data_IF_830576484683
#
_entry.id   IF_830576484683
#
_cell.length_a   1.000
_cell.length_b   1.000
_cell.length_c   1.000
_cell.angle_alpha   90.00
_cell.angle_beta   90.00
_cell.angle_gamma   90.00
#
_symmetry.space_group_name_H-M   'P 1'
#
loop_
_entity.id
_entity.type
_entity.pdbx_description
1 polymer ?
#
# COMPACT_ATOMS: atom_id res chain seq x y z
N UNK A 1 -19.55 19.35 13.29
CA UNK A 1 -20.51 19.14 14.76
C UNK A 1 -20.36 17.83 15.24
N UNK A 2 -19.63 16.81 14.78
CA UNK A 2 -19.00 15.73 15.88
C UNK A 2 -17.79 16.39 16.83
N UNK A 3 -17.18 17.56 16.81
CA UNK A 3 -16.65 18.27 17.73
C UNK A 3 -17.50 18.49 18.71
N UNK A 4 -18.59 19.26 18.69
CA UNK A 4 -19.39 19.27 19.75
C UNK A 4 -19.81 18.40 20.62
N UNK A 5 -20.78 17.29 19.78
CA UNK A 5 -21.29 16.69 20.73
C UNK A 5 -19.81 15.54 21.44
N UNK A 6 -18.44 15.13 21.19
CA UNK A 6 -17.32 15.10 21.52
C UNK A 6 -17.14 16.09 22.90
N UNK A 7 -17.22 17.11 22.43
CA UNK A 7 -16.63 18.23 23.82
C UNK A 7 -18.05 18.11 24.80
N UNK A 8 -19.25 17.66 24.18
CA UNK A 8 -20.22 17.47 25.49
C UNK A 8 -20.30 16.25 26.01
N UNK A 9 -20.56 15.38 25.47
CA UNK A 9 -20.11 13.80 25.81
C UNK A 9 -18.61 13.44 27.02
N UNK A 10 -17.97 14.38 26.50
CA UNK A 10 -16.71 14.26 27.68
C UNK A 10 -17.13 15.15 29.38
N UNK A 11 -17.81 16.24 29.38
CA UNK A 11 -18.38 16.93 30.32
C UNK A 11 -19.74 16.78 30.89
N UNK A 12 -20.37 16.08 30.11
CA UNK A 12 -22.07 16.14 30.06
C UNK A 12 -22.60 14.54 29.75
N UNK A 13 -23.21 14.23 30.73
CA UNK A 13 -24.36 13.38 30.68
C UNK A 13 -25.52 13.24 31.38
N UNK A 14 -27.12 12.69 30.56
CA UNK A 14 -28.15 12.73 30.85
C UNK A 14 -28.35 12.31 31.95
N UNK A 15 -27.65 11.21 32.71
CA UNK A 15 -28.19 10.51 34.02
C UNK A 15 -27.22 11.40 35.29
N UNK A 16 -26.41 12.36 35.10
CA UNK A 16 -25.85 12.84 36.04
C UNK A 16 -25.40 14.33 36.21
N UNK A 17 -25.89 14.72 34.81
CA UNK A 17 -24.90 16.22 34.55
C UNK A 17 -26.86 17.11 34.85
N UNK A 18 -26.44 18.16 35.80
CA UNK A 18 -27.39 19.15 35.47
C UNK A 18 -27.49 19.86 34.23
N UNK A 19 -28.86 19.71 33.62
CA UNK A 19 -29.38 20.56 32.33
C UNK A 19 -29.35 21.99 32.46
N UNK A 20 -28.87 22.68 33.58
CA UNK A 20 -28.29 24.05 33.87
C UNK A 20 -27.20 24.97 34.06
N UNK A 21 -26.34 23.60 33.98
CA UNK A 21 -24.58 23.07 33.96
C UNK A 21 -23.84 23.59 33.05
N UNK A 22 -22.72 24.64 33.39
CA UNK A 22 -22.39 25.00 32.35
C UNK A 22 -21.40 24.36 31.87
N UNK A 23 -21.22 24.29 30.27
CA UNK A 23 -20.09 22.96 30.06
C UNK A 23 -19.21 24.59 28.81
N UNK A 24 -17.55 23.82 29.31
CA UNK A 24 -16.94 24.56 28.53
C UNK A 24 -16.34 24.22 26.99
N UNK A 25 -16.70 24.74 26.41
CA UNK A 25 -16.65 24.54 24.76
C UNK A 25 -14.86 24.42 24.08
N UNK A 26 -14.84 23.47 23.63
CA UNK A 26 -13.48 23.09 23.05
C UNK A 26 -13.01 24.00 22.14
N UNK A 27 -11.92 24.41 21.90
CA UNK A 27 -11.65 25.24 19.98
C UNK A 27 -12.08 24.49 19.33
N UNK A 28 -12.40 23.52 19.19
CA UNK A 28 -12.61 22.02 17.78
C UNK A 28 -14.12 22.35 18.03
N UNK A 29 -14.89 22.61 18.99
CA UNK A 29 -16.62 22.58 19.26
C UNK A 29 -16.74 24.27 18.66
N UNK A 30 -15.53 25.17 19.10
CA UNK A 30 -16.10 26.59 18.56
C UNK A 30 -15.90 26.46 17.24
N UNK A 31 -15.36 26.31 16.58
CA UNK A 31 -15.11 25.68 15.02
C UNK A 31 -16.10 25.55 14.67
N UNK A 32 -16.73 24.00 15.15
CA UNK A 32 -17.78 23.51 14.45
C UNK A 32 -18.62 24.52 14.68
N UNK A 33 -19.10 25.27 15.82
CA UNK A 33 -19.98 25.68 16.03
C UNK A 33 -20.16 27.31 14.80
N UNK A 34 -18.98 27.83 15.20
CA UNK A 34 -18.61 28.79 13.39
C UNK A 34 -19.33 28.74 12.51
N UNK A 35 -19.77 27.51 11.70
CA UNK A 35 -20.24 26.94 10.62
C UNK A 35 -21.54 28.12 10.59
N UNK A 36 -22.56 27.45 11.73
CA UNK A 36 -23.64 27.62 12.13
C UNK A 36 -23.41 29.03 12.09
N UNK A 37 -22.55 30.39 12.66
CA UNK A 37 -23.35 31.33 12.82
C UNK A 37 -22.79 32.18 11.33
N UNK A 38 -22.32 31.81 10.46
CA UNK A 38 -22.30 32.31 8.94
C UNK A 38 -23.21 32.38 8.51
N UNK A 39 -24.36 33.63 7.56
CA UNK A 39 -25.41 33.35 7.41
C UNK A 39 -25.64 33.03 5.80
N UNK A 40 -24.42 32.61 5.24
CA UNK A 40 -24.56 32.00 3.65
C UNK A 40 -24.57 30.49 3.96
N UNK A 41 -24.30 29.72 5.19
CA UNK A 41 -23.53 28.41 5.04
C UNK A 41 -25.97 28.07 5.55
N UNK A 42 -26.38 28.70 5.95
CA UNK A 42 -28.02 28.32 6.23
C UNK A 42 -28.60 28.83 5.01
N UNK A 43 -28.13 29.75 4.19
CA UNK A 43 -28.88 29.91 2.76
C UNK A 43 -28.63 29.00 1.87
N UNK A 44 -27.32 28.34 2.02
CA UNK A 44 -26.96 27.55 1.22
C UNK A 44 -27.97 25.66 1.22
N UNK A 45 -28.60 25.54 0.36
CA UNK A 45 -29.63 24.54 0.58
C UNK A 45 -28.89 23.42 -0.12
N UNK A 46 -29.43 21.86 0.43
CA UNK A 46 -28.65 20.72 -0.30
C UNK A 46 -29.72 20.31 -1.17
N UNK A 47 -29.43 19.61 -2.48
CA UNK A 47 -30.59 19.10 -3.15
C UNK A 47 -31.07 17.49 -2.22
N UNK A 48 -32.17 17.85 -2.27
CA UNK A 48 -32.71 16.39 -1.92
C UNK A 48 -32.66 15.26 -2.71
N UNK A 49 -32.49 15.23 -4.18
CA UNK A 49 -31.83 14.40 -4.98
C UNK A 49 -30.67 14.07 -4.65
N UNK A 50 -29.53 13.08 -4.03
CA UNK A 50 -28.39 12.90 -4.56
C UNK A 50 -28.61 12.63 -5.73
N UNK A 51 -27.83 12.73 -6.33
CA UNK A 51 -26.98 12.16 -8.19
C UNK A 51 -27.03 11.09 -7.50
N UNK A 52 -27.06 10.09 -8.86
CA UNK A 52 -26.79 8.53 -8.34
C UNK A 52 -25.36 8.51 -8.20
N UNK A 53 -24.83 7.49 -7.61
CA UNK A 53 -23.23 7.14 -7.54
C UNK A 53 -23.01 6.97 -9.07
N UNK A 54 -22.27 7.55 -10.13
CA UNK A 54 -21.27 7.27 -10.85
C UNK A 54 -20.74 6.00 -11.12
N UNK A 55 -20.03 6.05 -9.99
CA UNK A 55 -18.84 5.48 -10.09
C UNK A 55 -18.42 5.06 -8.38
N UNK A 56 -18.30 3.35 -8.80
CA UNK A 56 -18.27 2.15 -7.55
C UNK A 56 -17.05 2.18 -7.15
N UNK A 57 -16.35 2.50 -6.29
CA UNK A 57 -15.43 2.08 -5.29
C UNK A 57 -15.49 0.87 -4.52
N UNK A 58 -14.60 -0.50 -4.59
CA UNK A 58 -14.44 -1.54 -3.78
C UNK A 58 -13.61 -1.93 -2.79
N UNK A 59 -13.47 -1.77 -2.12
CA UNK A 59 -12.32 -1.37 -0.66
C UNK A 59 -12.47 -2.83 0.41
N UNK A 60 -11.57 -3.25 0.53
CA UNK A 60 -11.10 -4.12 2.08
C UNK A 60 -9.90 -3.81 2.86
N UNK A 61 -9.41 -3.88 4.01
CA UNK A 61 -8.22 -3.87 4.55
C UNK A 61 -7.97 -5.39 5.72
N UNK A 62 -6.76 -5.93 5.32
CA UNK A 62 -6.42 -6.79 6.61
C UNK A 62 -5.57 -6.36 7.86
N UNK A 63 -4.86 -7.26 8.45
CA UNK A 63 -4.43 -6.67 9.22
C UNK A 63 -2.70 -6.63 8.47
N UNK A 64 -2.72 -7.07 7.33
CA UNK A 64 -0.74 -6.91 6.35
C UNK A 64 -1.15 -5.38 5.63
N UNK A 65 -1.72 -5.46 4.96
CA UNK A 65 -2.35 -3.58 4.30
C UNK A 65 -3.69 -3.75 3.76
N UNK A 66 -3.68 -2.92 2.95
CA UNK A 66 -5.03 -2.82 1.98
C UNK A 66 -5.33 -2.50 0.41
N UNK A 67 -6.12 -3.17 -0.05
CA UNK A 67 -6.54 -2.93 -1.61
C UNK A 67 -8.00 -2.95 -1.50
N UNK A 68 -8.17 -2.04 -2.55
CA UNK A 68 -9.14 -1.28 -3.98
C UNK A 68 -9.34 -1.79 -4.81
N UNK A 69 -10.57 -1.51 -5.34
CA UNK A 69 -10.85 -1.61 -6.98
C UNK A 69 -11.61 -0.41 -7.30
N UNK A 70 -11.59 -0.13 -8.63
CA UNK A 70 -12.23 0.71 -9.51
C UNK A 70 -12.42 0.30 -10.99
N UNK A 71 -13.65 -0.44 -11.20
CA UNK A 71 -13.52 -1.12 -12.64
C UNK A 71 -12.29 -2.34 -12.48
N UNK A 72 -11.23 -1.90 -13.85
CA UNK A 72 -10.06 -2.80 -13.91
C UNK A 72 -9.18 -1.81 -13.15
N UNK A 73 -9.45 -0.86 -12.64
CA UNK A 73 -7.98 -0.19 -12.04
C UNK A 73 -8.09 -0.61 -10.66
N UNK A 74 -6.78 -1.22 -10.57
CA UNK A 74 -6.73 -1.81 -9.04
C UNK A 74 -5.65 -1.15 -7.95
N UNK A 75 -5.49 -0.87 -6.80
CA UNK A 75 -4.66 -0.17 -6.07
C UNK A 75 -4.50 -1.19 -4.43
N UNK A 76 -3.49 -1.34 -4.42
CA UNK A 76 -2.49 -1.89 -2.81
C UNK A 76 -1.60 -1.37 -2.18
N UNK A 77 -1.95 -1.36 -0.63
CA UNK A 77 -0.59 -0.91 -0.19
C UNK A 77 -0.17 -1.64 1.23
N UNK A 78 0.50 -1.59 1.58
CA UNK A 78 1.32 -2.38 2.89
C UNK A 78 0.84 -1.36 4.07
N UNK A 79 0.43 -1.71 5.22
CA UNK A 79 0.67 -0.86 6.44
C UNK A 79 1.91 -0.88 7.16
N UNK A 80 1.88 0.38 7.64
CA UNK A 80 3.50 1.12 8.14
C UNK A 80 3.22 -0.37 9.99
N UNK A 81 3.91 -0.20 10.13
CA UNK A 81 4.46 -1.11 11.17
C UNK A 81 3.65 -0.53 12.49
N UNK A 82 3.50 0.92 12.76
CA UNK A 82 2.25 1.59 13.54
C UNK A 82 1.25 1.57 13.07
N UNK A 83 0.92 1.47 11.96
CA UNK A 83 -0.73 1.23 11.29
C UNK A 83 -0.78 -0.15 11.63
N UNK A 84 0.00 -1.37 11.06
CA UNK A 84 -0.27 -2.85 11.89
C UNK A 84 -0.57 -2.90 13.26
N UNK A 85 -1.33 -1.71 14.32
CA UNK A 85 -1.12 -2.20 15.60
C UNK A 85 -2.53 -1.30 15.94
N UNK A 86 -3.39 -0.59 14.71
CA UNK A 86 -4.59 -0.11 14.73
C UNK A 86 -5.51 -1.46 14.53
N UNK A 87 -6.79 -1.30 15.09
CA UNK A 87 -7.83 -2.57 15.36
C UNK A 87 -8.34 -2.05 13.94
N UNK A 88 -9.20 -3.39 13.01
CA UNK A 88 -8.91 -3.78 11.67
C UNK A 88 -10.78 -2.64 11.42
N UNK A 89 -11.25 -2.38 12.51
CA UNK A 89 -12.59 -1.16 12.22
C UNK A 89 -12.02 0.16 11.29
N UNK A 90 -10.89 0.71 11.62
CA UNK A 90 -9.65 1.72 11.82
C UNK A 90 -9.31 1.84 10.45
N UNK A 91 -8.51 0.71 10.13
CA UNK A 91 -7.74 0.03 8.68
C UNK A 91 -8.88 0.10 7.79
N UNK A 92 -9.98 -0.75 8.13
CA UNK A 92 -11.03 -0.61 6.80
C UNK A 92 -11.48 1.03 6.55
N UNK A 93 -11.70 2.16 7.36
CA UNK A 93 -11.88 3.08 7.39
C UNK A 93 -11.05 3.88 6.70
N UNK A 94 -9.78 3.61 7.08
CA UNK A 94 -8.42 3.87 6.42
C UNK A 94 -8.13 4.15 4.99
N UNK A 95 -8.46 2.46 4.39
CA UNK A 95 -8.59 1.71 3.32
C UNK A 95 -9.01 2.67 2.07
N UNK A 96 -10.60 3.18 2.88
CA UNK A 96 -11.31 3.41 2.00
C UNK A 96 -10.91 5.19 1.69
N UNK A 97 -9.77 5.81 2.58
CA UNK A 97 -9.71 7.17 2.19
C UNK A 97 -8.61 7.43 1.50
N UNK A 98 -7.64 6.16 1.69
CA UNK A 98 -5.99 5.83 0.30
C UNK A 98 -6.50 5.31 -0.67
N UNK A 99 -8.39 4.69 -0.75
CA UNK A 99 -8.28 4.06 -2.22
C UNK A 99 -8.81 5.42 -2.96
N UNK A 100 -9.87 6.10 -2.42
CA UNK A 100 -10.37 7.61 -3.17
C UNK A 100 -9.21 8.34 -3.40
N UNK A 101 -8.23 8.66 -2.41
CA UNK A 101 -7.02 9.79 -3.01
C UNK A 101 -6.39 9.02 -4.03
N UNK A 102 -5.96 7.65 -4.09
CA UNK A 102 -5.47 7.27 -5.00
C UNK A 102 -6.26 7.15 -6.67
N UNK A 103 -7.66 7.17 -6.30
CA UNK A 103 -8.31 7.17 -7.83
C UNK A 103 -9.03 8.53 -7.84
N UNK A 104 -7.97 9.56 -7.48
CA UNK A 104 -8.80 10.86 -7.57
C UNK A 104 -9.37 11.26 -8.75
N UNK A 105 -8.03 11.42 -9.67
CA UNK A 105 -8.08 11.75 -11.39
C UNK A 105 -9.65 11.07 -11.85
N UNK A 106 -10.19 9.94 -11.36
CA UNK A 106 -11.55 9.16 -11.94
C UNK A 106 -12.55 10.01 -10.82
N UNK A 107 -12.36 10.64 -10.09
CA UNK A 107 -13.04 10.79 -8.92
C UNK A 107 -13.86 12.30 -8.45
N UNK A 108 -13.20 12.93 -9.22
CA UNK A 108 -13.21 14.38 -8.27
C UNK A 108 -14.30 14.75 -9.38
N UNK A 109 -15.15 15.41 -7.80
CA UNK A 109 -16.46 16.04 -9.22
C UNK A 109 -17.66 14.88 -9.00
N UNK A 110 -17.61 13.65 -8.75
CA UNK A 110 -18.70 13.02 -8.73
C UNK A 110 -19.56 11.98 -7.39
N UNK A 111 -19.99 11.80 -7.93
CA UNK A 111 -21.00 10.60 -7.12
C UNK A 111 -20.33 9.71 -6.94
N UNK A 112 -20.10 9.16 -5.70
CA UNK A 112 -19.15 7.91 -5.45
C UNK A 112 -19.45 6.92 -4.79
N UNK A 113 -20.01 5.55 -4.74
CA UNK A 113 -20.24 4.53 -4.06
C UNK A 113 -18.65 3.79 -3.48
N UNK A 114 -19.00 3.74 -2.44
CA UNK A 114 -18.05 3.12 -1.65
C UNK A 114 -18.58 1.25 -0.71
N UNK A 115 -18.04 0.32 -1.62
CA UNK A 115 -18.37 -1.00 -1.40
C UNK A 115 -17.34 -1.35 -0.46
N UNK A 116 -18.03 -1.74 0.67
CA UNK A 116 -16.76 -2.66 2.22
C UNK A 116 -17.54 -3.53 2.83
N UNK A 117 -17.20 -4.55 2.87
CA UNK A 117 -17.69 -5.84 4.02
C UNK A 117 -17.29 -5.85 5.45
N UNK A 118 -17.35 -4.22 5.72
CA UNK A 118 -16.77 -3.88 7.12
C UNK A 118 -18.46 -2.89 7.58
N UNK A 119 -19.71 -3.38 7.70
CA UNK A 119 -20.37 -2.21 8.15
C UNK A 119 -19.97 -1.43 9.50
N UNK A 120 -19.43 -1.33 10.19
CA UNK A 120 -18.72 -0.25 10.87
C UNK A 120 -17.80 0.72 10.42
N UNK A 121 -17.24 0.42 9.25
CA UNK A 121 -16.43 1.54 7.94
C UNK A 121 -17.92 2.00 7.71
N UNK A 122 -18.84 1.36 6.80
CA UNK A 122 -19.73 1.73 6.04
C UNK A 122 -20.39 2.93 6.83
N UNK A 123 -20.44 2.57 8.15
CA UNK A 123 -21.65 3.22 8.71
C UNK A 123 -20.81 4.77 9.39
N UNK A 124 -19.74 4.90 9.64
CA UNK A 124 -19.42 5.73 9.75
C UNK A 124 -18.95 6.74 8.95
N UNK A 125 -18.81 6.25 7.54
CA UNK A 125 -19.00 7.06 6.21
C UNK A 125 -20.51 7.56 6.03
N UNK A 126 -22.05 7.10 6.23
CA UNK A 126 -22.40 7.19 5.98
C UNK A 126 -23.40 8.17 6.94
N UNK A 127 -22.58 8.13 8.46
CA UNK A 127 -23.04 9.33 9.43
C UNK A 127 -22.08 10.46 9.53
N UNK A 128 -20.93 10.21 8.54
CA UNK A 128 -20.27 11.30 9.04
C UNK A 128 -19.08 11.39 10.40
N UNK A 129 -18.75 10.16 10.31
CA UNK A 129 -18.21 10.32 11.56
C UNK A 129 -19.34 9.79 12.73
N UNK A 130 -19.17 9.63 13.97
CA UNK A 130 -19.73 8.71 15.23
C UNK A 130 -19.21 8.79 16.88
N UNK A 131 -19.57 8.52 17.88
CA UNK A 131 -19.47 8.86 19.06
C UNK A 131 -18.87 7.36 20.22
N UNK A 132 -18.84 6.32 19.27
CA UNK A 132 -18.67 5.33 19.68
C UNK A 132 -17.19 4.87 19.73
N UNK A 133 -16.47 5.43 19.03
CA UNK A 133 -14.95 5.63 18.64
C UNK A 133 -14.01 6.82 18.37
N UNK A 134 -13.15 7.35 19.32
CA UNK A 134 -12.79 8.61 18.79
C UNK A 134 -11.88 8.47 17.82
N UNK A 135 -10.71 7.77 17.63
CA UNK A 135 -10.11 7.21 16.37
C UNK A 135 -10.95 7.15 14.88
N UNK A 136 -12.12 6.31 15.14
CA UNK A 136 -12.45 6.24 13.55
C UNK A 136 -13.64 7.56 13.42
N UNK A 137 -14.12 8.37 14.25
CA UNK A 137 -14.60 9.76 14.47
C UNK A 137 -13.75 10.59 13.44
N UNK A 138 -12.48 10.49 14.18
CA UNK A 138 -11.32 11.35 13.62
C UNK A 138 -11.18 11.26 12.12
N UNK A 139 -11.11 9.45 11.71
CA UNK A 139 -10.69 9.22 10.35
C UNK A 139 -11.67 9.40 9.48
N UNK A 140 -13.32 9.12 9.83
CA UNK A 140 -14.17 9.50 9.11
C UNK A 140 -14.41 11.18 9.44
N UNK A 141 -13.92 12.21 9.62
CA UNK A 141 -13.95 13.45 9.69
C UNK A 141 -13.01 13.91 8.44
N UNK A 142 -11.82 13.57 8.98
CA UNK A 142 -10.28 13.77 7.35
C UNK A 142 -11.21 12.92 6.18
N UNK A 143 -12.01 12.07 6.14
CA UNK A 143 -12.08 11.33 4.77
C UNK A 143 -13.29 12.21 4.25
N UNK A 144 -14.18 12.71 5.41
CA UNK A 144 -15.26 14.24 4.63
C UNK A 144 -14.28 15.40 4.43
N UNK A 145 -13.42 15.72 4.79
CA UNK A 145 -12.56 16.77 4.81
C UNK A 145 -12.69 16.58 3.65
N UNK A 146 -11.39 16.04 3.17
CA UNK A 146 -11.05 15.37 2.08
C UNK A 146 -11.88 15.86 0.65
N UNK A 147 -12.84 14.68 1.20
CA UNK A 147 -14.04 14.67 0.05
C UNK A 147 -14.76 15.70 -0.58
N UNK A 148 -14.86 16.48 0.52
CA UNK A 148 -15.72 18.00 0.57
C UNK A 148 -14.49 18.70 -0.51
N UNK A 149 -12.89 19.20 -0.51
CA UNK A 149 -12.55 19.84 -0.91
C UNK A 149 -12.13 19.32 -2.30
N UNK A 150 -12.56 18.19 -2.61
CA UNK A 150 -12.80 17.68 -4.19
C UNK A 150 -13.97 17.26 -5.08
N UNK A 151 -14.75 18.13 -4.30
CA UNK A 151 -16.13 18.38 -4.91
C UNK A 151 -16.61 16.58 -4.67
N UNK A 152 -15.75 15.93 -4.26
CA UNK A 152 -16.75 14.23 -3.69
C UNK A 152 -18.03 14.13 -3.20
N UNK A 153 -19.00 13.76 -3.89
CA UNK A 153 -20.41 13.12 -2.74
C UNK A 153 -20.51 11.21 -2.72
N UNK A 154 -19.99 10.86 -1.51
CA UNK A 154 -19.64 9.64 -1.23
C UNK A 154 -21.12 9.14 -0.11
N UNK A 155 -21.14 7.87 -0.67
CA UNK A 155 -22.00 7.07 -0.24
C UNK A 155 -21.53 5.32 0.24
N UNK A 156 -21.86 4.89 0.99
CA UNK A 156 -20.73 3.99 1.62
C UNK A 156 -22.36 2.58 1.67
N UNK A 157 -21.89 1.74 0.69
CA UNK A 157 -22.79 0.29 0.95
C UNK A 157 -22.80 -1.22 1.54
N UNK A 158 -23.20 -1.92 2.11
CA UNK A 158 -22.13 -3.26 2.67
C UNK A 158 -22.07 -3.91 1.36
N UNK A 159 -20.97 -4.77 1.20
CA UNK A 159 -20.75 -5.98 0.18
C UNK A 159 -20.50 -6.92 1.07
N UNK A 160 -21.39 -8.54 1.00
CA UNK A 160 -20.92 -9.30 1.14
C UNK A 160 -19.66 -9.81 1.47
N UNK A 161 -18.56 -10.23 2.73
CA UNK A 161 -17.14 -10.61 1.69
C UNK A 161 -17.04 -11.84 1.04
N UNK A 162 -18.21 -12.37 1.04
CA UNK A 162 -18.27 -14.02 -0.10
C UNK A 162 -17.70 -13.23 -2.26
N UNK A 163 -18.85 -12.05 -1.86
CA UNK A 163 -18.42 -10.69 -3.32
C UNK A 163 -17.15 -10.32 -3.11
N UNK A 164 -16.55 -10.24 -2.15
CA UNK A 164 -15.22 -8.95 -1.86
C UNK A 164 -13.85 -9.25 -2.63
N UNK A 165 -14.36 -10.19 -2.87
CA UNK A 165 -12.76 -11.39 -3.34
C UNK A 165 -12.19 -10.48 -4.35
N UNK A 166 -12.09 -9.79 -4.52
CA UNK A 166 -10.87 -9.08 -5.64
C UNK A 166 -9.82 -7.70 -4.35
N UNK A 167 -11.08 -6.98 -3.74
CA UNK A 167 -10.33 -6.30 -2.93
C UNK A 167 -9.70 -7.14 -1.65
N UNK A 168 -10.30 -7.57 -1.23
CA UNK A 168 -9.54 -8.99 -0.34
C UNK A 168 -8.29 -9.58 -0.31
N UNK A 169 -8.42 -9.65 -1.82
CA UNK A 169 -7.02 -10.61 -2.41
C UNK A 169 -5.89 -9.29 -2.53
N UNK A 170 -6.47 -8.46 -2.93
CA UNK A 170 -5.34 -6.88 -2.73
C UNK A 170 -5.00 -6.14 -1.31
N UNK A 171 -6.08 -6.76 -0.67
CA UNK A 171 -5.24 -6.37 0.76
C UNK A 171 -4.98 -7.70 1.82
N UNK A 172 -4.57 -8.71 1.09
CA UNK A 172 -4.15 -9.88 1.62
C UNK A 172 -2.85 -10.39 1.08
N UNK A 173 -2.59 -10.16 -0.13
CA UNK A 173 -1.99 -10.78 -1.40
C UNK A 173 -0.99 -9.92 -1.95
N UNK A 174 -0.10 -9.26 -0.91
CA UNK A 174 1.16 -8.65 -1.12
C UNK A 174 2.22 -9.79 -1.85
N UNK A 175 2.64 -9.99 -2.99
CA UNK A 175 3.63 -10.28 -3.70
C UNK A 175 4.59 -9.58 -3.03
N UNK A 176 4.98 -9.96 -1.59
CA UNK A 176 5.82 -9.25 -1.18
C UNK A 176 7.46 -9.16 -1.78
N UNK A 177 7.87 -9.11 -3.07
CA UNK A 177 8.38 -10.17 -4.17
C UNK A 177 9.00 -9.26 -5.33
N UNK A 178 8.05 -8.20 -5.65
CA UNK A 178 8.15 -7.55 -7.15
C UNK A 178 8.63 -6.07 -6.63
N UNK A 179 8.75 -5.42 -5.95
CA UNK A 179 8.67 -4.07 -5.88
C UNK A 179 9.40 -3.67 -5.18
N UNK A 180 10.06 -4.33 -3.95
CA UNK A 180 11.22 -4.09 -3.41
C UNK A 180 12.56 -3.59 -3.90
N UNK A 181 12.69 -2.22 -3.77
CA UNK A 181 14.79 -1.65 -4.31
C UNK A 181 15.42 -2.33 -2.96
N UNK A 182 16.43 -2.29 -3.41
CA UNK A 182 17.07 -2.52 -2.35
C UNK A 182 18.05 -1.19 -2.31
N UNK A 183 18.80 -0.98 -1.34
CA UNK A 183 19.29 0.09 -1.29
C UNK A 183 20.41 0.74 -2.56
N UNK A 184 20.25 1.79 -2.86
CA UNK A 184 20.94 2.17 -3.78
C UNK A 184 22.37 1.85 -3.43
N UNK A 185 22.86 2.59 -2.47
CA UNK A 185 24.46 2.33 -1.71
C UNK A 185 25.15 0.97 -1.84
N UNK A 186 24.31 0.06 -1.50
CA UNK A 186 24.29 -1.21 -1.31
C UNK A 186 24.63 -2.25 -2.61
N UNK A 187 23.80 -1.42 -3.49
CA UNK A 187 23.98 -1.88 -5.15
C UNK A 187 25.19 -1.73 -5.64
N UNK A 188 25.63 0.00 -5.40
CA UNK A 188 26.87 0.21 -5.77
C UNK A 188 27.93 -0.12 -5.56
N UNK A 189 28.04 -0.92 -4.06
CA UNK A 189 29.05 -1.44 -3.17
C UNK A 189 29.16 -3.09 -4.26
N UNK A 190 28.15 -3.98 -3.98
CA UNK A 190 28.10 -4.70 -4.93
C UNK A 190 28.63 -4.91 -6.65
N UNK A 191 28.36 -3.75 -7.42
CA UNK A 191 28.36 -3.47 -8.90
C UNK A 191 29.94 -3.30 -8.85
N UNK A 192 30.65 -1.97 -7.73
CA UNK A 192 32.11 -2.00 -7.71
C UNK A 192 33.11 -3.13 -7.90
N UNK A 193 32.44 -4.36 -6.61
CA UNK A 193 32.89 -6.27 -6.53
C UNK A 193 32.98 -6.76 -7.47
N UNK A 194 32.17 -6.94 -8.48
CA UNK A 194 31.49 -7.52 -9.72
C UNK A 194 31.12 -7.54 -10.65
N UNK A 195 31.50 -5.87 -10.75
CA UNK A 195 31.08 -5.32 -12.22
C UNK A 195 29.54 -4.97 -12.58
N UNK A 196 29.37 -4.10 -13.40
CA UNK A 196 28.10 -3.00 -13.52
C UNK A 196 27.25 -3.51 -14.44
N UNK A 197 26.22 -4.00 -14.10
CA UNK A 197 25.13 -4.50 -15.05
C UNK A 197 24.79 -3.75 -15.98
N UNK A 198 24.17 -3.62 -17.20
CA UNK A 198 23.27 -2.96 -17.84
C UNK A 198 21.77 -3.40 -17.78
N UNK A 199 21.36 -4.24 -17.39
CA UNK A 199 20.05 -4.68 -17.31
C UNK A 199 19.33 -5.19 -15.69
N UNK A 200 18.53 -4.88 -15.65
CA UNK A 200 17.93 -5.13 -14.12
C UNK A 200 16.53 -6.26 -14.49
N UNK A 201 17.00 -7.08 -14.53
CA UNK A 201 15.95 -8.83 -14.13
C UNK A 201 14.88 -8.20 -13.28
N UNK A 202 13.47 -8.23 -13.33
CA UNK A 202 13.04 -8.29 -12.46
C UNK A 202 12.23 -7.20 -11.89
N UNK A 203 12.52 -6.09 -12.87
CA UNK A 203 12.54 -4.49 -11.87
C UNK A 203 11.37 -3.53 -13.00
N UNK A 204 10.93 -2.43 -11.98
CA UNK A 204 10.12 -1.53 -12.29
C UNK A 204 10.81 -0.78 -12.60
N UNK A 205 10.52 0.53 -13.49
CA UNK A 205 10.77 1.86 -13.37
C UNK A 205 11.39 2.84 -12.16
N UNK A 206 10.62 2.34 -10.82
CA UNK A 206 10.90 3.18 -9.51
C UNK A 206 12.25 2.45 -8.82
N UNK A 207 12.22 0.83 -9.43
CA UNK A 207 13.36 0.50 -8.33
C UNK A 207 13.89 -0.44 -9.06
N UNK A 208 14.29 0.29 -10.31
CA UNK A 208 15.60 -0.28 -11.59
C UNK A 208 16.88 0.44 -10.96
N UNK A 209 17.83 -0.11 -11.04
CA UNK A 209 19.54 -0.15 -10.38
C UNK A 209 20.41 0.11 -11.71
N UNK A 210 19.84 -0.50 -12.97
CA UNK A 210 20.82 -0.53 -14.24
C UNK A 210 19.50 0.71 -15.15
N UNK A 211 20.38 0.97 -16.13
CA UNK A 211 19.52 1.79 -17.10
C UNK A 211 18.81 1.14 -17.97
N UNK A 212 18.56 -0.08 -17.73
CA UNK A 212 17.73 -0.88 -18.73
C UNK A 212 17.10 -2.09 -18.07
N UNK A 213 15.56 -2.21 -18.07
CA UNK A 213 15.04 -3.18 -16.89
C UNK A 213 14.25 -4.02 -17.31
N UNK A 214 13.71 -5.32 -17.18
CA UNK A 214 12.42 -6.06 -17.75
C UNK A 214 11.56 -6.18 -16.47
N UNK A 215 10.53 -6.20 -16.66
CA UNK A 215 9.13 -6.16 -15.64
C UNK A 215 8.65 -7.22 -15.93
N UNK A 216 8.30 -8.13 -14.20
CA UNK A 216 7.29 -8.66 -14.40
C UNK A 216 5.79 -8.52 -14.95
N UNK A 217 5.13 -7.31 -14.55
CA UNK A 217 3.95 -6.24 -15.18
C UNK A 217 4.46 -6.13 -16.72
N UNK A 218 4.38 -6.71 -17.59
CA UNK A 218 4.17 -6.58 -18.88
C UNK A 218 2.62 -6.68 -19.49
N UNK A 219 2.60 -5.88 -20.54
CA UNK A 219 2.82 -4.89 -21.31
C UNK A 219 3.51 -3.53 -20.07
N UNK A 220 4.37 -2.67 -19.95
CA UNK A 220 5.06 -1.50 -19.28
C UNK A 220 5.94 -0.61 -20.24
N UNK A 221 5.83 0.49 -20.38
CA UNK A 221 6.33 1.27 -21.43
C UNK A 221 7.36 1.61 -20.69
N UNK A 222 8.78 1.43 -21.72
CA UNK A 222 9.96 1.43 -20.92
C UNK A 222 10.76 0.30 -20.57
N UNK A 223 10.10 -0.53 -20.34
CA UNK A 223 10.34 -2.37 -19.94
C UNK A 223 11.15 -2.72 -21.34
N UNK A 224 12.23 -3.43 -20.87
CA UNK A 224 12.29 -4.51 -22.20
C UNK A 224 11.70 -5.81 -22.84
N UNK A 225 10.94 -6.03 -22.23
CA UNK A 225 9.69 -7.15 -22.02
C UNK A 225 10.24 -7.72 -21.04
N UNK A 226 9.00 -9.06 -20.76
CA UNK A 226 9.36 -10.43 -19.84
C UNK A 226 10.87 -11.08 -19.77
N UNK A 227 11.29 -10.57 -18.64
CA UNK A 227 12.32 -11.29 -18.17
C UNK A 227 12.97 -12.74 -19.09
N UNK A 228 11.66 -13.77 -18.62
CA UNK A 228 12.25 -15.21 -18.96
C UNK A 228 12.34 -15.58 -20.46
N UNK A 229 11.11 -14.50 -21.28
CA UNK A 229 11.45 -14.88 -22.76
C UNK A 229 12.38 -13.85 -23.46
N UNK A 230 13.51 -13.46 -22.74
CA UNK A 230 15.04 -12.94 -23.20
C UNK A 230 16.11 -13.91 -23.02
N UNK A 231 17.08 -13.33 -23.95
CA UNK A 231 18.65 -14.28 -23.89
C UNK A 231 19.31 -13.86 -22.52
N UNK A 232 19.66 -14.56 -21.77
CA UNK A 232 20.44 -13.96 -20.89
C UNK A 232 21.81 -14.45 -21.15
N UNK A 233 22.44 -14.42 -22.08
CA UNK A 233 23.74 -14.66 -22.55
C UNK A 233 24.51 -13.75 -22.45
N UNK A 234 26.08 -13.65 -22.61
CA UNK A 234 27.24 -13.10 -23.41
C UNK A 234 26.95 -11.69 -22.57
N UNK A 235 26.36 -11.68 -21.35
CA UNK A 235 26.63 -10.43 -20.15
C UNK A 235 26.40 -10.40 -18.88
N UNK A 236 26.88 -9.51 -18.27
CA UNK A 236 26.60 -9.43 -16.20
C UNK A 236 25.60 -9.15 -16.43
N UNK A 237 24.22 -9.98 -15.75
CA UNK A 237 23.04 -9.17 -15.47
C UNK A 237 22.86 -8.85 -14.03
N UNK A 238 21.63 -8.57 -13.16
CA UNK A 238 21.60 -8.03 -12.02
C UNK A 238 20.08 -8.76 -11.96
N UNK A 239 19.53 -9.24 -10.69
CA UNK A 239 18.23 -9.79 -10.66
C UNK A 239 18.22 -9.62 -9.24
N UNK A 240 17.03 -8.86 -8.91
CA UNK A 240 16.60 -9.13 -7.42
C UNK A 240 15.14 -9.33 -7.75
N UNK A 241 14.93 -10.97 -7.80
CA UNK A 241 13.66 -11.55 -8.61
C UNK A 241 12.52 -11.96 -6.78
N UNK A 242 11.68 -11.63 -7.31
CA UNK A 242 10.30 -12.52 -6.02
C UNK A 242 10.58 -13.81 -5.83
N UNK A 243 10.59 -13.91 -4.42
CA UNK A 243 11.25 -15.09 -3.84
C UNK A 243 10.73 -16.65 -4.68
N UNK A 244 9.57 -16.58 -4.62
CA UNK A 244 8.96 -17.65 -5.45
C UNK A 244 9.63 -18.11 -6.94
N UNK A 245 9.82 -16.90 -7.36
CA UNK A 245 11.16 -16.90 -8.94
C UNK A 245 11.86 -17.46 -8.69
N UNK A 246 13.03 -17.07 -7.34
CA UNK A 246 14.32 -17.92 -7.54
C UNK A 246 14.81 -18.90 -8.04
N UNK A 247 13.68 -20.04 -8.06
CA UNK A 247 14.27 -21.41 -8.92
C UNK A 247 13.52 -21.48 -10.40
N UNK A 248 13.32 -20.86 -10.72
CA UNK A 248 12.57 -20.61 -12.18
C UNK A 248 14.30 -19.94 -13.02
N UNK A 249 14.60 -18.59 -11.88
CA UNK A 249 15.51 -17.80 -12.06
C UNK A 249 17.41 -18.85 -12.09
N UNK A 250 17.18 -19.39 -11.32
CA UNK A 250 18.60 -20.50 -11.52
C UNK A 250 18.03 -21.41 -12.48
N UNK A 251 17.05 -21.81 -13.02
CA UNK A 251 17.70 -22.66 -13.99
C UNK A 251 17.72 -22.26 -15.22
N UNK A 252 16.96 -20.85 -15.95
CA UNK A 252 17.62 -19.83 -16.67
C UNK A 252 18.97 -19.61 -16.46
N UNK A 253 19.59 -19.75 -15.25
CA UNK A 253 20.98 -19.17 -15.24
C UNK A 253 21.49 -20.40 -15.65
N UNK A 254 21.11 -21.83 -15.24
CA UNK A 254 21.73 -22.68 -16.06
C UNK A 254 21.74 -22.82 -17.55
N UNK A 255 20.48 -22.95 -17.70
CA UNK A 255 20.36 -22.96 -19.38
C UNK A 255 20.61 -21.74 -20.32
N UNK A 256 21.32 -20.46 -19.96
CA UNK A 256 21.53 -20.02 -21.07
C UNK A 256 22.88 -20.03 -20.21
N UNK A 257 23.70 -20.50 -19.34
CA UNK A 257 24.73 -20.37 -18.98
C UNK A 257 24.98 -18.44 -18.83
N UNK A 258 24.22 -18.17 -18.31
CA UNK A 258 24.45 -16.64 -17.41
C UNK A 258 25.11 -16.42 -17.21
N UNK A 259 25.48 -15.54 -16.48
CA UNK A 259 26.50 -14.68 -15.33
C UNK A 259 25.45 -13.72 -15.03
N UNK A 260 25.49 -13.84 -13.76
CA UNK A 260 23.66 -13.32 -12.57
C UNK A 260 24.49 -12.85 -11.18
N UNK A 261 24.44 -11.37 -10.74
CA UNK A 261 24.34 -11.00 -9.40
C UNK A 261 22.92 -11.00 -8.91
N UNK A 262 22.52 -12.07 -8.48
CA UNK A 262 21.57 -12.69 -7.61
C UNK A 262 21.18 -12.07 -6.31
N UNK A 263 20.26 -10.91 -5.91
CA UNK A 263 19.90 -10.66 -4.83
C UNK A 263 18.90 -11.91 -4.03
N UNK A 264 19.36 -12.80 -3.33
CA UNK A 264 17.64 -13.92 -2.32
C UNK A 264 18.65 -14.39 -1.37
N UNK A 265 17.41 -14.89 -0.57
CA UNK A 265 18.12 -14.56 0.91
C UNK A 265 18.78 -16.19 1.33
N UNK A 266 19.77 -16.17 1.96
CA UNK A 266 20.26 -16.93 2.41
C UNK A 266 19.34 -17.73 3.61
N UNK A 267 18.93 -18.71 3.10
CA UNK A 267 17.71 -19.73 3.60
C UNK A 267 18.13 -21.25 3.53
N UNK A 268 19.21 -22.08 3.92
CA UNK A 268 19.62 -23.05 4.14
C UNK A 268 18.66 -24.49 3.74
N UNK A 269 17.44 -24.12 4.31
CA UNK A 269 16.61 -25.37 4.79
C UNK A 269 15.19 -25.16 3.04
N UNK A 270 15.62 -24.22 2.14
CA UNK A 270 14.88 -24.22 1.10
C UNK A 270 15.54 -25.37 -0.15
N UNK A 271 14.80 -26.18 -1.11
CA UNK A 271 14.97 -27.01 -1.90
C UNK A 271 15.93 -26.18 -3.12
N UNK A 272 15.59 -25.16 -3.51
CA UNK A 272 16.77 -24.31 -4.32
C UNK A 272 18.17 -23.80 -4.02
N UNK A 273 18.72 -23.76 -2.17
CA UNK A 273 19.89 -23.56 -1.63
C UNK A 273 20.84 -24.58 -2.52
N UNK A 274 20.82 -25.60 -2.66
CA UNK A 274 22.26 -26.45 -3.40
C UNK A 274 22.41 -25.77 -4.54
N UNK A 275 21.55 -25.31 -5.43
CA UNK A 275 21.46 -25.15 -6.21
C UNK A 275 22.12 -23.59 -6.68
N UNK A 276 22.04 -22.48 -5.71
CA UNK A 276 22.42 -21.37 -5.28
C UNK A 276 24.08 -21.81 -5.15
N UNK A 277 24.33 -22.92 -4.24
CA UNK A 277 25.95 -23.20 -4.10
C UNK A 277 26.39 -23.77 -5.08
N UNK A 278 25.50 -24.67 -5.71
CA UNK A 278 26.76 -24.81 -6.95
C UNK A 278 26.64 -24.04 -7.92
N UNK A 279 25.96 -22.63 -8.36
CA UNK A 279 26.08 -22.14 -9.43
C UNK A 279 27.07 -20.58 -9.05
N UNK A 280 27.27 -20.61 -7.17
CA UNK A 280 28.15 -19.34 -6.72
C UNK A 280 29.39 -19.70 -7.41
N UNK A 281 29.80 -18.33 -7.52
CA UNK A 281 31.57 -18.37 -8.26
C UNK A 281 32.35 -18.18 -7.00
N UNK A 282 31.89 -17.73 -5.54
CA UNK A 282 32.27 -16.97 -4.57
C UNK A 282 31.63 -16.82 -3.36
N UNK A 283 32.31 -17.02 -2.10
CA UNK A 283 31.15 -16.77 -0.98
C UNK A 283 30.11 -15.84 -1.11
N UNK A 284 28.80 -15.53 -0.97
CA UNK A 284 28.14 -14.68 -0.96
C UNK A 284 28.18 -13.86 0.06
N UNK A 285 27.72 -12.53 -0.54
CA UNK A 285 27.87 -11.19 0.13
C UNK A 285 26.78 -11.04 1.56
N UNK A 286 26.79 -11.29 2.53
CA UNK A 286 26.27 -10.64 3.68
C UNK A 286 25.43 -9.42 3.40
N UNK A 287 24.43 -8.41 3.14
CA UNK A 287 24.17 -7.42 3.35
C UNK A 287 23.79 -6.73 4.53
N UNK A 288 23.92 -5.70 4.95
CA UNK A 288 23.88 -5.17 6.19
C UNK A 288 22.69 -4.78 6.90
N UNK A 289 21.83 -5.35 8.10
CA UNK A 289 20.74 -5.31 8.64
C UNK A 289 20.57 -3.69 8.72
N UNK A 290 20.34 -2.74 7.99
CA UNK A 290 19.57 -1.58 7.68
C UNK A 290 18.12 -1.08 7.96
N UNK A 291 17.25 -0.34 8.41
CA UNK A 291 16.53 -0.16 8.52
C UNK A 291 15.83 0.28 6.88
N UNK A 292 16.85 0.97 6.49
CA UNK A 292 16.65 1.58 4.83
C UNK A 292 16.70 0.44 3.84
N UNK A 293 17.38 -0.74 4.54
CA UNK A 293 17.78 -1.69 3.13
C UNK A 293 16.84 -2.15 1.67
N UNK A 294 15.71 -2.30 2.37
CA UNK A 294 14.87 -2.49 1.65
C UNK A 294 13.34 -1.48 1.33
N UNK A 295 13.09 -0.42 0.29
CA UNK A 295 12.33 0.55 0.58
C UNK A 295 11.01 0.42 -0.87
N UNK A 296 10.08 0.88 -0.64
CA UNK A 296 9.20 1.22 -1.74
C UNK A 296 8.85 3.00 -1.88
N UNK A 297 8.13 3.11 -3.21
CA UNK A 297 8.13 4.26 -3.42
C UNK A 297 9.40 5.73 -2.87
N UNK A 298 10.55 5.52 -3.52
CA UNK A 298 11.78 5.59 -3.17
C UNK A 298 12.43 5.87 -1.90
N UNK A 299 11.97 5.46 -1.05
CA UNK A 299 12.28 5.46 0.56
C UNK A 299 11.02 6.09 1.61
N UNK A 300 10.12 6.02 1.12
CA UNK A 300 8.81 6.43 1.89
C UNK A 300 8.57 5.31 3.00
N UNK A 301 8.33 4.36 2.69
CA UNK A 301 8.28 2.67 3.38
C UNK A 301 9.21 1.96 3.15
N UNK A 302 9.58 1.54 4.63
CA UNK A 302 10.62 1.00 4.86
C UNK A 302 9.89 -1.12 4.75
N UNK A 303 11.21 -1.61 4.75
CA UNK A 303 10.22 -3.13 5.17
C UNK A 303 9.90 -3.44 6.28
N UNK A 304 8.70 -4.00 6.60
CA UNK A 304 8.42 -4.11 7.96
C UNK A 304 9.79 -5.18 8.73
N UNK A 305 9.71 -6.19 8.11
CA UNK A 305 10.72 -7.31 8.55
C UNK A 305 11.59 -8.01 8.00
N UNK A 306 13.29 -6.68 7.89
CA UNK A 306 14.31 -7.22 7.41
C UNK A 306 14.78 -8.26 7.71
N UNK A 307 15.32 -8.37 9.14
CA UNK A 307 15.76 -9.03 9.75
C UNK A 307 15.51 -11.22 9.71
N UNK A 308 14.10 -11.04 8.86
CA UNK A 308 13.72 -12.24 8.36
C UNK A 308 14.18 -13.06 7.45
N UNK A 309 14.85 -12.39 6.27
CA UNK A 309 14.91 -12.12 5.09
C UNK A 309 16.62 -12.99 4.76
N UNK A 310 17.37 -12.34 5.83
CA UNK A 310 18.57 -12.56 5.32
C UNK A 310 19.58 -12.37 4.39
N UNK A 311 19.18 -11.52 3.50
CA UNK A 311 19.40 -11.02 2.39
C UNK A 311 21.16 -11.32 2.18
N UNK A 312 21.56 -11.79 1.14
CA UNK A 312 22.98 -12.06 0.33
C UNK A 312 22.89 -11.45 -1.03
N UNK A 313 24.12 -11.25 -1.44
CA UNK A 313 24.37 -10.89 -3.06
C UNK A 313 25.00 -12.01 -3.35
N UNK A 314 24.93 -12.76 -4.23
CA UNK A 314 25.44 -13.96 -4.78
C UNK A 314 25.85 -13.58 -6.46
N UNK A 315 27.49 -14.10 -6.55
CA UNK A 315 27.47 -14.40 -8.03
C UNK A 315 27.66 -15.16 -8.47
N UNK A 316 26.70 -15.36 -9.45
CA UNK A 316 26.45 -16.79 -9.76
C UNK A 316 26.53 -17.14 -11.53
N UNK A 317 27.19 -18.07 -11.89
CA UNK A 317 27.48 -18.47 -13.46
C UNK A 317 26.80 -20.13 -13.61
N UNK A 318 25.75 -19.88 -14.84
CA UNK A 318 25.23 -20.94 -15.54
C UNK A 318 26.17 -22.28 -16.00
N UNK A 319 27.76 -21.68 -16.30
CA UNK A 319 28.48 -22.33 -17.11
C UNK A 319 29.63 -23.29 -16.21
N UNK A 320 29.33 -23.34 -15.17
CA UNK A 320 30.00 -24.02 -13.90
C UNK A 320 29.40 -25.45 -13.62
#
# INVERSE_FOLDING_TARGET
MRALQWCLRRQWSQHKGDLEGSVKISRDAAADLKWWIAGNNLSQGKPFAQSPPVTTVITDASTLGWGAHLGDLEIKGLWSAEEQIFHINLLELRAVRLALKAFLPSLRGQSVQVLTDNTTAMWYINKQGGVGSYLLCREALRLWSWAKDHQICLVANHLAGVLNVRADSLSRHFSADHEWRLHPDQVRLIFQMWGFPRIDLFATRENAHCPLYCSLQYPVQGALGDAFQRSWCDQLLYAFPPIPLIPRVLRKICQDRALVILIAPDWPRRVWYSDLLQLSMCPPLRLPLRADLLSLSQGQVLHPNLQSLHLHAWRLNGAT
#
